data_IF_016485402168
#
_entry.id   IF_016485402168
#
_cell.length_a   1.000
_cell.length_b   1.000
_cell.length_c   1.000
_cell.angle_alpha   90.00
_cell.angle_beta   90.00
_cell.angle_gamma   90.00
#
_symmetry.space_group_name_H-M   'P 1'
#
loop_
_entity.id
_entity.type
_entity.pdbx_description
1 polymer ?
#
# COMPACT_ATOMS: atom_id res chain seq x y z
N UNK A 1 -17.09 -9.47 -16.34
CA UNK A 1 -16.62 -9.77 -15.90
C UNK A 1 -16.40 -10.36 -15.08
N UNK A 2 -15.92 -11.29 -14.34
CA UNK A 2 -15.98 -12.48 -13.19
C UNK A 2 -16.27 -11.58 -11.59
N UNK A 3 -16.91 -12.27 -11.08
CA UNK A 3 -17.12 -11.25 -9.77
C UNK A 3 -15.67 -11.10 -8.87
N UNK A 4 -14.71 -11.99 -9.04
CA UNK A 4 -13.17 -11.76 -8.35
C UNK A 4 -12.45 -11.02 -9.35
N UNK A 5 -12.24 -10.83 -10.12
CA UNK A 5 -11.77 -10.20 -11.46
C UNK A 5 -12.52 -8.15 -10.94
N UNK A 6 -13.60 -8.27 -10.66
CA UNK A 6 -14.50 -6.92 -10.11
C UNK A 6 -13.74 -6.80 -8.72
N UNK A 7 -13.42 -7.67 -7.30
CA UNK A 7 -12.92 -7.31 -6.54
C UNK A 7 -11.68 -7.08 -6.17
N UNK A 8 -10.72 -7.87 -7.16
CA UNK A 8 -8.94 -7.53 -7.32
C UNK A 8 -8.85 -6.14 -8.08
N UNK A 9 -9.96 -6.19 -9.23
CA UNK A 9 -8.90 -4.90 -10.18
C UNK A 9 -9.51 -3.75 -9.92
N UNK A 10 -11.28 -3.93 -9.55
CA UNK A 10 -12.37 -2.51 -9.39
C UNK A 10 -12.05 -1.95 -7.74
N UNK A 11 -12.36 -2.58 -6.80
CA UNK A 11 -12.76 -2.54 -5.63
C UNK A 11 -11.39 -2.36 -5.13
N UNK A 12 -10.08 -2.79 -5.36
CA UNK A 12 -8.77 -2.38 -4.77
C UNK A 12 -8.61 -0.98 -5.87
N UNK A 13 -9.17 -0.27 -6.41
CA UNK A 13 -8.89 0.96 -6.82
C UNK A 13 -9.64 1.73 -6.74
N UNK A 14 -10.63 1.72 -6.22
CA UNK A 14 -11.91 2.27 -6.09
C UNK A 14 -11.37 3.06 -4.66
N UNK A 15 -10.32 3.36 -3.73
CA UNK A 15 -10.28 3.77 -2.64
C UNK A 15 -9.33 4.94 -2.94
N UNK A 16 -8.71 4.92 -4.07
CA UNK A 16 -7.12 6.17 -4.88
C UNK A 16 -7.94 6.82 -5.46
N UNK A 17 -9.82 6.34 -6.39
CA UNK A 17 -10.22 7.21 -7.38
C UNK A 17 -10.95 8.16 -6.66
N UNK A 18 -11.25 7.69 -5.56
CA UNK A 18 -12.41 8.24 -4.48
C UNK A 18 -11.94 9.40 -3.58
N UNK A 19 -10.61 8.87 -3.35
CA UNK A 19 -9.41 9.91 -2.51
C UNK A 19 -8.63 11.35 -3.62
N UNK A 20 -9.02 11.11 -4.34
CA UNK A 20 -8.55 12.75 -5.34
C UNK A 20 -8.12 12.98 -5.23
N UNK A 21 -6.55 12.02 -5.26
CA UNK A 21 -5.23 12.15 -5.28
C UNK A 21 -4.85 13.52 -6.20
N UNK A 22 -4.34 14.29 -5.84
CA UNK A 22 -3.34 15.18 -7.03
C UNK A 22 -2.35 14.15 -7.06
N UNK A 23 -1.12 14.62 -8.51
CA UNK A 23 0.09 14.27 -8.95
C UNK A 23 0.89 14.24 -7.96
N UNK A 24 0.77 15.42 -7.13
CA UNK A 24 2.05 15.28 -6.11
C UNK A 24 1.41 14.41 -4.52
N UNK A 25 0.57 14.15 -4.61
CA UNK A 25 0.06 13.20 -3.22
C UNK A 25 0.27 11.90 -4.09
N UNK A 26 -0.37 11.88 -4.96
CA UNK A 26 0.20 10.05 -5.35
C UNK A 26 1.41 9.85 -5.79
N UNK A 27 2.57 10.72 -6.62
CA UNK A 27 3.69 10.36 -6.76
C UNK A 27 4.83 10.47 -4.97
N UNK A 28 4.27 11.40 -4.33
CA UNK A 28 4.92 10.75 -3.13
C UNK A 28 4.14 9.62 -1.86
N UNK A 29 2.92 9.17 -2.45
CA UNK A 29 2.24 7.80 -2.26
C UNK A 29 3.02 6.93 -2.36
N UNK A 30 3.09 6.76 -3.65
CA UNK A 30 4.26 5.84 -4.40
C UNK A 30 5.34 5.39 -3.59
N UNK A 31 6.15 6.82 -3.75
CA UNK A 31 7.26 6.94 -2.83
C UNK A 31 7.35 6.08 -1.46
N UNK A 32 6.35 6.25 -0.94
CA UNK A 32 5.90 5.81 0.56
C UNK A 32 6.09 4.14 0.51
N UNK A 33 5.30 4.06 -0.35
CA UNK A 33 4.79 2.58 -0.64
C UNK A 33 5.98 1.64 -0.71
N UNK A 34 6.80 2.29 -2.29
CA UNK A 34 7.98 1.56 -2.48
C UNK A 34 9.07 1.45 -1.26
N UNK A 35 9.32 2.37 -0.13
CA UNK A 35 10.33 2.75 0.61
C UNK A 35 10.07 2.11 2.13
N UNK A 36 9.93 0.75 1.80
CA UNK A 36 9.31 0.03 3.09
C UNK A 36 10.34 -1.36 3.73
N UNK A 37 10.92 -0.89 4.98
CA UNK A 37 11.96 -1.39 5.37
C UNK A 37 12.06 -2.46 6.01
N UNK A 38 10.59 -3.04 6.24
CA UNK A 38 9.99 -4.51 6.24
C UNK A 38 10.04 -5.61 5.18
N UNK A 39 10.45 -5.21 4.12
CA UNK A 39 10.54 -5.99 2.62
C UNK A 39 11.66 -7.34 3.54
N UNK A 40 11.38 -8.51 2.92
CA UNK A 40 12.29 -9.63 3.46
C UNK A 40 13.31 -9.66 2.29
N UNK A 41 14.51 -10.12 2.98
CA UNK A 41 16.00 -9.91 2.02
C UNK A 41 16.72 -8.91 2.75
N UNK A 42 16.15 -7.74 3.09
CA UNK A 42 17.33 -6.48 2.92
C UNK A 42 17.87 -6.97 4.23
N UNK A 43 19.37 -5.77 3.58
CA UNK A 43 20.42 -5.74 4.79
C UNK A 43 20.27 -4.46 5.53
N UNK A 44 21.11 -5.23 6.86
CA UNK A 44 20.33 -4.24 7.67
C UNK A 44 20.62 -2.60 6.88
N UNK A 45 21.51 -2.09 6.94
CA UNK A 45 22.04 -0.65 6.06
C UNK A 45 20.86 -0.55 4.89
N UNK A 46 20.29 -1.53 4.22
CA UNK A 46 19.36 -1.71 3.48
C UNK A 46 17.46 -1.07 3.97
N UNK A 47 17.29 -1.57 4.92
CA UNK A 47 16.42 -1.45 5.98
C UNK A 47 16.42 -0.04 6.18
N UNK A 48 17.70 0.52 6.94
CA UNK A 48 17.73 1.91 7.28
C UNK A 48 17.64 2.84 6.75
N UNK A 49 17.86 2.96 4.97
CA UNK A 49 17.93 3.62 3.75
C UNK A 49 16.49 4.21 3.39
N UNK A 50 16.16 2.82 3.86
CA UNK A 50 14.81 3.01 3.16
C UNK A 50 13.44 3.50 4.64
N UNK A 51 13.80 3.16 5.53
CA UNK A 51 13.31 4.34 6.75
C UNK A 51 13.74 5.35 6.28
N UNK A 52 14.66 6.08 6.64
CA UNK A 52 15.06 7.00 6.11
C UNK A 52 14.18 7.54 5.09
N UNK A 53 14.22 7.44 3.63
CA UNK A 53 13.81 8.09 2.37
C UNK A 53 12.18 7.78 2.69
N UNK A 54 11.10 6.75 3.58
CA UNK A 54 9.84 6.74 3.64
C UNK A 54 9.39 7.82 4.91
N UNK A 55 10.57 8.50 6.08
CA UNK A 55 10.19 9.49 6.52
C UNK A 55 10.58 10.30 5.73
N UNK A 56 10.98 10.72 4.84
CA UNK A 56 12.19 11.89 3.89
C UNK A 56 10.43 12.54 3.18
N UNK A 57 9.85 11.15 2.56
CA UNK A 57 8.48 11.65 1.81
C UNK A 57 7.11 11.69 2.31
N UNK A 58 6.92 11.25 3.49
CA UNK A 58 6.25 11.28 4.42
C UNK A 58 6.17 12.79 5.19
N UNK A 59 7.52 13.20 5.82
CA UNK A 59 7.54 14.71 5.53
C UNK A 59 6.88 15.72 4.64
N UNK A 60 7.87 15.35 3.45
CA UNK A 60 6.90 15.77 2.32
C UNK A 60 5.71 16.19 2.10
N UNK A 61 5.33 14.78 2.03
CA UNK A 61 3.95 14.92 1.98
C UNK A 61 3.18 15.70 2.94
N UNK A 62 3.62 16.04 4.04
CA UNK A 62 2.91 16.54 5.25
C UNK A 62 3.05 17.84 5.05
N UNK A 63 3.97 18.41 4.25
CA UNK A 63 4.07 19.79 4.02
C UNK A 63 3.16 20.26 2.89
N UNK A 64 3.35 19.52 1.84
CA UNK A 64 2.36 19.44 0.91
C UNK A 64 0.99 20.12 1.14
N UNK A 65 0.70 18.97 2.13
CA UNK A 65 -0.98 19.22 2.51
C UNK A 65 -1.06 20.11 3.74
N UNK A 66 -0.29 20.26 4.17
CA UNK A 66 -0.41 21.51 5.50
C UNK A 66 -0.20 23.17 4.69
N UNK A 67 0.27 23.60 3.88
CA UNK A 67 0.47 24.08 3.14
C UNK A 67 -0.93 24.54 2.18
N UNK A 68 -1.20 23.42 1.65
CA UNK A 68 -2.95 23.94 0.54
C UNK A 68 -4.00 23.54 1.74
N UNK A 69 -3.92 22.67 2.48
CA UNK A 69 -5.17 23.30 3.80
C UNK A 69 -5.19 23.67 5.08
N UNK A 70 -4.02 24.00 5.28
CA UNK A 70 -3.88 24.48 6.84
C UNK A 70 -3.00 23.39 7.57
N UNK A 71 -2.56 23.73 8.80
CA UNK A 71 -1.74 22.87 9.82
C UNK A 71 -2.75 21.66 10.04
N UNK A 72 -3.83 21.25 10.36
CA UNK A 72 -4.85 20.58 11.31
C UNK A 72 -5.07 19.77 10.08
N UNK A 73 -5.83 20.55 9.30
CA UNK A 73 -6.60 19.62 7.87
C UNK A 73 -5.47 18.78 6.98
N UNK A 74 -4.38 19.47 6.90
CA UNK A 74 -2.87 18.82 6.05
C UNK A 74 -2.90 17.86 6.65
N UNK A 75 -2.84 17.47 8.45
CA UNK A 75 -2.58 16.15 8.78
C UNK A 75 -3.48 14.99 8.30
N UNK A 76 -4.61 16.00 8.50
CA UNK A 76 -5.96 15.04 8.39
C UNK A 76 -5.68 13.92 6.83
N UNK A 77 -5.53 15.17 5.90
CA UNK A 77 -5.06 14.56 4.76
C UNK A 77 -3.92 13.67 4.39
N UNK A 78 -3.17 13.68 5.28
CA UNK A 78 -1.87 12.50 5.34
C UNK A 78 -2.31 11.64 5.68
N UNK A 79 -3.35 11.28 6.95
CA UNK A 79 -3.49 10.42 7.43
C UNK A 79 -4.71 9.72 6.45
N UNK A 80 -5.34 10.22 6.00
CA UNK A 80 -5.94 9.79 4.76
C UNK A 80 -5.42 9.06 3.92
N UNK A 81 -4.52 9.51 2.98
CA UNK A 81 -3.46 9.33 2.07
C UNK A 81 -2.41 8.04 2.57
N UNK A 82 -2.46 7.95 3.80
CA UNK A 82 -1.51 7.18 4.71
C UNK A 82 -2.63 5.55 4.44
N UNK A 83 -4.05 5.80 4.92
CA UNK A 83 -5.22 4.58 4.78
C UNK A 83 -4.66 4.07 3.33
N UNK A 84 -4.91 4.73 2.73
CA UNK A 84 -4.86 3.79 1.04
C UNK A 84 -3.49 3.32 1.21
N UNK A 85 -2.43 3.53 1.94
CA UNK A 85 -1.30 1.92 1.41
C UNK A 85 -1.64 1.71 2.17
N UNK A 86 -2.38 1.42 3.25
CA UNK A 86 -2.87 -0.07 4.63
C UNK A 86 -3.70 -0.74 3.61
N UNK A 87 -4.47 0.02 3.23
CA UNK A 87 -5.61 -0.76 2.34
C UNK A 87 -5.04 -1.86 1.06
N UNK A 88 -3.89 -1.45 0.53
CA UNK A 88 -3.38 -1.82 -0.31
C UNK A 88 -2.32 -3.33 -0.19
N UNK A 89 -2.02 -3.07 1.34
CA UNK A 89 -1.01 -4.60 1.97
C UNK A 89 -2.47 -5.29 2.46
N UNK A 90 -3.59 -4.65 2.65
CA UNK A 90 -5.16 -5.84 3.72
C UNK A 90 -4.88 -6.44 2.36
N UNK A 91 -5.64 -5.96 0.79
CA UNK A 91 -5.50 -6.62 -0.23
C UNK A 91 -4.87 -7.10 -0.77
N UNK A 92 -3.16 -6.82 -0.67
CA UNK A 92 -2.15 -8.39 -0.59
C UNK A 92 -2.20 -9.43 -0.18
N UNK A 93 -2.53 -9.26 1.09
CA UNK A 93 -2.88 -10.56 2.24
C UNK A 93 -3.87 -11.34 1.42
N UNK A 94 -5.03 -10.80 1.08
CA UNK A 94 -6.39 -11.21 1.11
C UNK A 94 -6.48 -11.64 -0.45
N UNK A 95 -5.33 -11.56 -1.51
CA UNK A 95 -4.38 -12.48 -2.61
C UNK A 95 -4.17 -13.27 -2.32
N UNK A 96 -3.04 -13.14 -1.66
CA UNK A 96 -2.09 -14.24 -1.22
C UNK A 96 -3.31 -15.32 -0.43
N UNK A 97 -4.05 -15.35 0.31
CA UNK A 97 -4.85 -16.37 0.35
C UNK A 97 -5.31 -17.09 -0.43
N UNK A 98 -5.93 -15.83 -0.99
CA UNK A 98 -7.32 -16.39 -2.31
C UNK A 98 -6.46 -17.59 -3.51
N UNK A 99 -5.04 -16.97 -3.58
CA UNK A 99 -4.06 -18.17 -4.14
C UNK A 99 -3.70 -19.21 -3.90
N UNK A 100 -3.64 -18.77 -2.44
CA UNK A 100 -2.88 -20.42 -1.66
C UNK A 100 -4.28 -21.16 -1.44
N UNK A 101 -5.53 -21.13 -1.54
CA UNK A 101 -7.22 -21.73 -1.55
C UNK A 101 -7.20 -22.66 -2.98
N UNK A 102 -6.24 -21.65 -3.88
CA UNK A 102 -6.68 -21.71 -5.44
C UNK A 102 -5.91 -22.97 -5.62
N UNK A 103 -4.47 -22.81 -5.18
CA UNK A 103 -3.56 -23.64 -5.09
C UNK A 103 -4.15 -24.90 -4.67
N UNK A 104 -4.22 -24.92 -3.33
CA UNK A 104 -4.55 -25.90 -2.74
C UNK A 104 -5.15 -27.04 -3.06
N UNK A 105 -6.54 -26.12 -3.54
CA UNK A 105 -7.81 -26.64 -4.38
C UNK A 105 -7.38 -27.70 -5.75
N UNK A 106 -6.75 -26.67 -6.46
CA UNK A 106 -5.95 -27.60 -8.00
C UNK A 106 -5.20 -28.61 -7.57
N UNK A 107 -4.30 -28.58 -6.40
CA UNK A 107 -3.33 -29.77 -6.03
C UNK A 107 -3.38 -30.18 -4.42
N UNK A 108 -4.63 -30.79 -4.41
CA UNK A 108 -4.91 -31.21 -2.76
C UNK A 108 -3.83 -32.20 -2.20
N UNK A 109 -2.97 -32.95 -3.09
CA UNK A 109 -1.93 -33.95 -2.26
C UNK A 109 -0.89 -33.34 -2.36
N UNK A 110 -0.56 -31.95 -2.18
CA UNK A 110 0.79 -31.03 -2.15
C UNK A 110 1.13 -30.97 -0.92
N UNK A 111 -0.11 -31.14 -0.18
CA UNK A 111 0.43 -30.22 1.69
C UNK A 111 0.95 -31.98 1.76
N UNK A 112 0.49 -32.88 1.67
CA UNK A 112 0.83 -34.42 2.94
C UNK A 112 2.67 -34.65 2.31
N UNK A 113 3.11 -33.58 2.27
CA UNK A 113 4.69 -33.51 1.77
C UNK A 113 5.17 -32.71 2.12
N UNK A 114 4.71 -31.70 2.92
CA UNK A 114 5.13 -30.53 3.75
C UNK A 114 4.84 -30.59 5.23
#
# INVERSE_FOLDING_TARGET
MNKLADRVFTKSVLPFKKAELSEYEYALLMAIFFTQPNANGLSFYGKNLLYEESVRYTKMLLRHNQNKFGILEGARRLDECIRLINVSFENYFAFREVNFNLCVKQYPNLIEKL
#
